data_IF_963000957039
#
_entry.id   IF_963000957039
#
_cell.length_a   1.000
_cell.length_b   1.000
_cell.length_c   1.000
_cell.angle_alpha   90.00
_cell.angle_beta   90.00
_cell.angle_gamma   90.00
#
_symmetry.space_group_name_H-M   'P 1'
#
loop_
_entity.id
_entity.type
_entity.pdbx_description
1 polymer ?
#
# COMPACT_ATOMS: atom_id res chain seq x y z
N UNK A 1 -23.97 28.46 -27.24
CA UNK A 1 -24.65 28.39 -26.37
C UNK A 1 -24.74 29.96 -26.33
N UNK A 2 -26.49 30.10 -26.20
CA UNK A 2 -27.03 31.36 -25.89
C UNK A 2 -27.55 30.81 -24.41
N UNK A 3 -27.39 31.55 -23.19
CA UNK A 3 -27.68 31.45 -21.68
C UNK A 3 -29.25 31.55 -22.34
N UNK A 4 -30.23 30.39 -21.70
CA UNK A 4 -31.50 30.29 -21.71
C UNK A 4 -31.95 31.28 -20.74
N UNK A 5 -31.30 31.98 -19.49
CA UNK A 5 -31.58 32.46 -18.42
C UNK A 5 -31.01 33.73 -17.58
N UNK A 6 -31.43 34.67 -16.58
CA UNK A 6 -30.20 35.67 -16.64
C UNK A 6 -28.98 34.75 -15.85
N UNK A 7 -27.96 35.50 -16.26
CA UNK A 7 -26.91 34.77 -15.02
C UNK A 7 -26.29 35.70 -14.22
N UNK A 8 -25.99 35.69 -12.79
CA UNK A 8 -24.70 36.61 -12.30
C UNK A 8 -23.29 36.03 -12.30
N UNK A 9 -22.23 36.93 -13.04
CA UNK A 9 -20.86 36.41 -12.99
C UNK A 9 -20.63 36.87 -11.83
N UNK A 10 -19.44 36.16 -10.85
CA UNK A 10 -18.66 36.99 -9.73
C UNK A 10 -17.12 36.52 -10.50
N UNK A 11 -16.66 37.61 -10.33
CA UNK A 11 -15.04 37.77 -10.79
C UNK A 11 -14.12 38.35 -10.23
N UNK A 12 -13.28 37.68 -9.86
CA UNK A 12 -12.05 37.55 -8.69
C UNK A 12 -11.59 39.14 -9.04
N UNK A 13 -11.18 39.83 -8.25
CA UNK A 13 -10.00 40.83 -8.17
C UNK A 13 -8.81 40.19 -9.13
N UNK A 14 -8.32 41.09 -10.37
CA UNK A 14 -6.70 40.53 -10.77
C UNK A 14 -5.73 40.86 -9.84
N UNK A 15 -4.70 40.00 -9.83
CA UNK A 15 -3.66 40.17 -9.15
C UNK A 15 -2.80 41.54 -9.02
N UNK A 16 -2.56 41.95 -7.43
CA UNK A 16 -1.94 43.54 -7.54
C UNK A 16 -2.94 44.30 -7.49
N UNK A 17 -4.86 44.07 -7.30
CA UNK A 17 -5.65 44.92 -7.36
C UNK A 17 -6.75 44.55 -6.28
N UNK A 18 -7.45 45.15 -5.94
CA UNK A 18 -8.94 45.32 -5.33
C UNK A 18 -9.81 46.35 -5.33
N UNK A 19 -10.46 45.93 -4.16
CA UNK A 19 -11.95 46.88 -4.34
C UNK A 19 -11.75 47.88 -4.41
N UNK A 20 -10.25 48.64 -4.41
CA UNK A 20 -10.12 50.12 -4.53
C UNK A 20 -9.52 51.06 -5.75
N UNK A 21 -9.13 49.93 -6.34
CA UNK A 21 -8.57 49.65 -8.45
C UNK A 21 -9.73 50.69 -8.57
N UNK A 22 -9.43 51.29 -9.67
CA UNK A 22 -10.98 51.89 -10.74
C UNK A 22 -10.94 50.80 -12.07
N UNK A 23 -11.90 50.23 -12.15
CA UNK A 23 -12.52 49.17 -13.74
C UNK A 23 -13.18 50.08 -14.11
N UNK A 24 -12.98 49.55 -15.57
CA UNK A 24 -13.71 49.41 -16.75
C UNK A 24 -14.03 48.23 -16.97
N UNK A 25 -15.56 47.60 -17.17
CA UNK A 25 -16.31 46.60 -17.25
C UNK A 25 -16.53 46.57 -19.02
N UNK A 26 -15.68 45.69 -19.80
CA UNK A 26 -15.96 46.08 -21.07
C UNK A 26 -16.90 44.56 -21.59
N UNK A 27 -17.92 44.80 -22.68
CA UNK A 27 -18.57 43.39 -22.98
C UNK A 27 -18.55 43.84 -24.98
N UNK A 28 -18.05 42.25 -24.99
CA UNK A 28 -17.76 42.54 -26.32
C UNK A 28 -19.04 41.89 -27.23
N UNK A 29 -20.26 42.54 -27.49
CA UNK A 29 -21.51 41.46 -28.19
C UNK A 29 -21.75 40.87 -29.47
N UNK A 30 -21.91 40.01 -29.28
CA UNK A 30 -22.34 38.51 -30.49
C UNK A 30 -21.00 38.60 -30.96
N UNK A 31 -19.35 38.26 -29.82
CA UNK A 31 -18.62 37.82 -30.38
C UNK A 31 -18.42 36.26 -30.29
N UNK A 32 -18.54 35.53 -31.32
CA UNK A 32 -18.65 34.16 -31.26
C UNK A 32 -17.58 33.63 -30.91
N UNK A 33 -17.31 32.13 -30.38
CA UNK A 33 -16.08 31.47 -29.23
C UNK A 33 -15.87 30.72 -30.22
N UNK A 34 -16.38 29.93 -31.29
CA UNK A 34 -15.77 29.42 -31.93
C UNK A 34 -14.85 30.02 -33.36
N UNK A 35 -13.73 30.49 -33.13
CA UNK A 35 -13.19 30.99 -34.36
C UNK A 35 -11.84 30.44 -34.15
N UNK A 36 -11.30 29.99 -35.93
CA UNK A 36 -10.50 29.99 -36.46
C UNK A 36 -9.27 30.88 -36.16
N UNK A 37 -7.68 31.12 -36.05
CA UNK A 37 -6.82 32.33 -35.45
C UNK A 37 -6.93 33.26 -36.76
N UNK A 38 -7.24 32.97 -38.10
CA UNK A 38 -7.20 34.28 -38.66
C UNK A 38 -8.47 35.38 -39.03
N UNK A 39 -9.11 35.01 -37.86
CA UNK A 39 -10.93 35.49 -38.19
C UNK A 39 -10.87 36.29 -36.81
N UNK A 40 -10.07 36.07 -35.59
CA UNK A 40 -10.34 37.45 -34.68
C UNK A 40 -10.25 38.22 -34.84
N UNK A 41 -9.44 38.48 -35.65
CA UNK A 41 -9.13 40.51 -35.79
C UNK A 41 -9.93 41.45 -36.33
N UNK A 42 -10.47 40.54 -37.45
CA UNK A 42 -11.98 41.24 -37.86
C UNK A 42 -12.77 41.11 -37.39
N UNK A 43 -13.09 39.90 -36.31
CA UNK A 43 -14.57 40.00 -35.95
C UNK A 43 -14.44 40.77 -34.63
N UNK A 44 -13.57 41.45 -33.94
CA UNK A 44 -13.09 41.64 -32.65
C UNK A 44 -13.38 43.65 -33.35
N UNK A 45 -13.03 43.97 -34.64
CA UNK A 45 -12.91 44.84 -34.73
C UNK A 45 -14.23 45.75 -35.62
N UNK A 46 -15.08 44.40 -36.14
CA UNK A 46 -16.89 44.70 -36.48
C UNK A 46 -17.67 44.77 -35.04
N UNK A 47 -17.30 44.11 -33.71
CA UNK A 47 -18.03 43.87 -32.33
C UNK A 47 -18.24 45.42 -31.56
N UNK A 48 -19.82 45.19 -31.40
CA UNK A 48 -20.06 46.53 -30.36
C UNK A 48 -19.49 46.00 -29.25
N UNK A 49 -18.72 46.99 -28.58
CA UNK A 49 -18.19 46.90 -27.23
C UNK A 49 -18.98 48.13 -25.99
N UNK A 50 -19.85 47.91 -25.67
CA UNK A 50 -20.60 48.14 -24.66
C UNK A 50 -20.00 48.39 -22.88
N UNK A 51 -20.03 49.35 -21.85
CA UNK A 51 -19.62 49.21 -21.10
C UNK A 51 -20.68 48.47 -20.08
N UNK A 52 -20.45 47.67 -18.82
CA UNK A 52 -21.49 46.96 -18.27
C UNK A 52 -21.34 47.30 -16.99
N UNK A 53 -22.08 47.77 -16.34
CA UNK A 53 -22.46 47.78 -14.99
C UNK A 53 -22.00 47.00 -13.66
N UNK A 54 -21.27 47.29 -12.79
CA UNK A 54 -20.76 45.77 -11.85
C UNK A 54 -20.59 46.98 -10.46
N UNK A 55 -20.64 45.91 -9.73
CA UNK A 55 -20.90 46.26 -8.11
C UNK A 55 -19.59 45.32 -7.40
N UNK A 56 -18.55 46.13 -6.61
CA UNK A 56 -17.39 45.88 -6.26
C UNK A 56 -17.88 45.35 -4.72
N UNK A 57 -17.58 43.96 -4.44
CA UNK A 57 -17.56 43.87 -3.35
C UNK A 57 -15.94 43.17 -2.78
N UNK A 58 -16.22 42.39 -1.50
CA UNK A 58 -15.06 42.88 -0.60
C UNK A 58 -13.99 41.61 -1.31
N UNK A 59 -13.70 40.43 -1.68
CA UNK A 59 -13.21 39.96 -2.64
C UNK A 59 -13.22 39.61 -4.38
N UNK A 60 -14.31 40.34 -4.88
CA UNK A 60 -14.74 40.13 -6.38
C UNK A 60 -15.42 41.50 -6.66
N UNK A 61 -15.53 41.11 -8.03
CA UNK A 61 -16.32 42.50 -9.14
C UNK A 61 -18.16 40.84 -9.16
N UNK A 62 -19.19 41.65 -8.82
CA UNK A 62 -20.36 40.77 -9.32
C UNK A 62 -21.29 41.95 -10.85
N UNK A 63 -21.81 41.26 -11.63
CA UNK A 63 -22.07 41.72 -12.41
C UNK A 63 -23.43 40.82 -13.08
N UNK A 64 -24.57 41.12 -13.47
CA UNK A 64 -25.86 40.36 -14.03
C UNK A 64 -26.18 40.28 -15.61
N UNK A 65 -25.98 38.75 -16.36
CA UNK A 65 -25.93 38.97 -17.89
C UNK A 65 -27.75 39.07 -18.05
N UNK A 66 -28.38 39.74 -19.14
CA UNK A 66 -29.52 38.80 -19.25
C UNK A 66 -29.76 37.87 -20.19
N UNK A 67 -30.61 37.25 -20.36
CA UNK A 67 -30.79 36.06 -21.63
C UNK A 67 -30.24 36.48 -23.04
N UNK A 68 -29.00 35.35 -23.30
CA UNK A 68 -28.59 35.50 -24.85
C UNK A 68 -27.41 36.90 -24.72
N UNK A 69 -27.33 37.35 -23.44
CA UNK A 69 -25.97 38.04 -23.48
C UNK A 69 -24.86 37.73 -22.99
N UNK A 70 -24.36 36.07 -23.23
CA UNK A 70 -23.03 35.44 -22.42
C UNK A 70 -22.38 35.69 -23.52
N UNK A 71 -21.65 36.51 -24.01
CA UNK A 71 -20.21 36.87 -24.91
C UNK A 71 -19.27 37.17 -24.15
N UNK A 72 -17.98 37.64 -24.68
CA UNK A 72 -16.54 37.85 -24.11
C UNK A 72 -16.89 39.21 -22.99
N UNK A 73 -15.82 38.94 -22.06
CA UNK A 73 -15.83 40.35 -20.86
C UNK A 73 -14.50 40.57 -20.97
N UNK A 74 -14.37 41.94 -20.88
CA UNK A 74 -12.79 42.47 -20.26
C UNK A 74 -13.27 43.35 -19.15
N UNK A 75 -12.42 42.54 -18.27
CA UNK A 75 -11.89 43.94 -17.35
C UNK A 75 -10.72 44.81 -17.05
N UNK A 76 -10.62 46.19 -17.34
CA UNK A 76 -10.12 47.29 -17.59
C UNK A 76 -9.61 48.15 -16.87
N UNK A 77 -8.29 48.14 -16.45
CA UNK A 77 -7.36 49.18 -15.22
C UNK A 77 -6.55 49.95 -15.51
N UNK A 78 -5.96 50.39 -15.25
CA UNK A 78 -4.83 51.40 -15.54
C UNK A 78 -3.75 50.62 -14.34
N UNK A 79 -2.82 50.40 -14.84
CA UNK A 79 -1.65 49.84 -14.16
C UNK A 79 -0.52 50.97 -13.95
N UNK A 80 0.18 50.62 -12.71
CA UNK A 80 1.40 51.56 -12.53
C UNK A 80 2.66 50.82 -13.34
N UNK A 81 2.92 51.82 -14.39
CA UNK A 81 4.00 51.37 -15.18
C UNK A 81 5.25 50.66 -14.63
N UNK A 82 5.70 49.65 -14.46
CA UNK A 82 7.26 49.45 -14.43
C UNK A 82 7.67 49.01 -16.08
N UNK A 83 9.22 49.94 -15.67
CA UNK A 83 9.70 50.18 -16.84
C UNK A 83 9.82 48.45 -17.96
N UNK A 84 9.57 49.34 -19.20
CA UNK A 84 10.40 48.65 -20.57
C UNK A 84 10.27 46.48 -20.58
N UNK A 85 9.29 46.20 -21.24
CA UNK A 85 9.47 45.61 -22.73
C UNK A 85 8.12 44.71 -23.21
N UNK A 86 7.85 44.96 -24.37
CA UNK A 86 6.23 44.55 -25.54
C UNK A 86 5.46 43.48 -24.68
N UNK A 87 4.61 43.99 -24.48
CA UNK A 87 3.36 42.85 -24.12
C UNK A 87 2.69 41.94 -25.44
N UNK A 88 3.31 41.47 -26.11
CA UNK A 88 2.92 40.26 -26.92
C UNK A 88 1.41 39.50 -25.93
N UNK A 89 0.26 39.92 -26.36
CA UNK A 89 -1.12 38.85 -26.40
C UNK A 89 -0.79 37.77 -25.61
N UNK A 90 -1.41 38.40 -23.78
CA UNK A 90 -1.44 37.49 -22.76
C UNK A 90 -2.66 36.67 -23.07
N UNK A 91 -2.51 35.68 -23.21
CA UNK A 91 -2.83 34.56 -22.86
C UNK A 91 -3.54 34.02 -21.19
N UNK A 92 -4.49 34.61 -20.92
CA UNK A 92 -4.61 34.17 -19.17
C UNK A 92 -5.06 32.66 -18.98
N UNK A 93 -3.50 32.36 -18.90
CA UNK A 93 -3.21 30.97 -18.41
C UNK A 93 -3.93 31.16 -16.48
N UNK A 94 -4.60 30.59 -15.95
CA UNK A 94 -4.65 30.42 -14.62
C UNK A 94 -3.49 29.91 -14.36
N UNK A 95 -2.65 30.83 -13.41
CA UNK A 95 -1.63 30.48 -13.24
C UNK A 95 -1.28 28.98 -11.88
N UNK A 96 -1.32 28.21 -12.47
CA UNK A 96 -1.45 26.93 -11.92
C UNK A 96 0.07 26.51 -10.66
N UNK A 97 -0.13 25.67 -9.65
CA UNK A 97 1.15 25.89 -8.77
C UNK A 97 1.23 24.31 -8.22
N UNK A 98 2.16 23.73 -8.37
CA UNK A 98 2.41 22.38 -7.55
C UNK A 98 2.58 22.26 -6.06
N UNK A 99 2.48 21.20 -5.76
CA UNK A 99 2.81 20.85 -4.25
C UNK A 99 4.37 19.88 -4.50
N UNK A 100 5.06 19.73 -4.37
CA UNK A 100 6.53 19.00 -4.73
C UNK A 100 6.80 18.31 -3.37
N UNK A 101 6.64 17.22 -3.51
CA UNK A 101 7.35 16.54 -2.43
C UNK A 101 9.15 15.97 -2.89
N UNK A 102 9.73 16.34 -1.57
CA UNK A 102 11.24 15.97 -1.77
C UNK A 102 11.66 14.49 -0.81
N UNK A 103 12.60 13.94 -1.13
CA UNK A 103 13.21 13.18 -0.14
C UNK A 103 14.73 12.91 -0.77
N UNK A 104 15.75 13.53 -0.34
CA UNK A 104 17.12 13.76 -1.03
C UNK A 104 16.79 14.48 -2.22
N UNK A 105 17.50 13.52 -3.64
CA UNK A 105 18.02 14.08 -4.65
C UNK A 105 16.33 14.05 -5.50
N UNK A 106 15.72 12.82 -5.25
CA UNK A 106 14.18 12.64 -5.60
C UNK A 106 12.99 13.78 -5.19
N UNK A 107 12.33 13.89 -5.92
CA UNK A 107 11.04 14.57 -6.49
C UNK A 107 9.92 14.55 -7.07
N UNK A 108 9.01 14.14 -5.84
CA UNK A 108 7.49 14.04 -6.74
C UNK A 108 6.90 15.10 -6.93
N UNK A 109 5.98 15.14 -8.27
CA UNK A 109 5.36 16.63 -8.07
C UNK A 109 3.82 15.77 -8.34
N UNK A 110 2.74 16.34 -7.42
CA UNK A 110 1.45 16.77 -7.33
C UNK A 110 0.81 17.28 -8.37
N UNK A 111 -0.69 16.69 -8.29
CA UNK A 111 -1.56 17.87 -9.51
C UNK A 111 -1.04 19.28 -9.13
N UNK A 112 -1.66 19.77 -10.39
CA UNK A 112 -1.96 20.98 -10.42
C UNK A 112 -2.84 22.08 -9.61
N UNK A 113 -2.79 22.80 -8.90
CA UNK A 113 -3.77 23.12 -8.02
C UNK A 113 -3.64 25.24 -8.60
N UNK A 114 -4.70 25.61 -8.08
CA UNK A 114 -5.14 27.01 -8.11
C UNK A 114 -4.76 27.77 -6.86
N UNK A 115 -4.88 28.83 -7.06
CA UNK A 115 -4.59 29.41 -5.59
C UNK A 115 -6.13 29.30 -4.47
N UNK A 116 -5.73 28.99 -3.28
CA UNK A 116 -6.50 28.89 -2.62
C UNK A 116 -7.47 27.71 -2.76
N UNK A 117 -7.54 26.92 -3.62
CA UNK A 117 -7.48 25.54 -3.60
C UNK A 117 -7.35 24.46 -2.09
N UNK A 118 -8.21 24.00 -1.67
CA UNK A 118 -7.71 22.97 -0.56
C UNK A 118 -6.53 21.56 -1.33
N UNK A 119 -5.81 21.55 -0.94
CA UNK A 119 -4.39 20.39 -0.99
C UNK A 119 -4.73 19.68 0.14
N UNK A 120 -5.01 18.36 0.26
CA UNK A 120 -4.50 17.43 0.97
C UNK A 120 -3.14 16.89 0.71
N UNK A 121 -2.40 16.59 2.43
CA UNK A 121 -0.99 16.39 2.37
C UNK A 121 -0.76 14.66 1.92
N UNK A 122 -0.25 14.29 1.30
CA UNK A 122 0.21 12.79 0.51
C UNK A 122 0.72 11.69 1.80
N UNK A 123 0.17 10.56 2.28
CA UNK A 123 1.59 9.84 2.53
C UNK A 123 2.43 9.47 2.15
N UNK A 124 3.72 8.72 2.17
CA UNK A 124 4.80 8.56 2.04
C UNK A 124 4.29 7.96 0.70
N UNK A 125 5.02 9.01 -0.29
CA UNK A 125 5.44 9.25 -1.93
C UNK A 125 6.53 8.30 -2.60
N UNK A 126 8.08 7.94 -1.06
CA UNK A 126 9.21 7.62 -2.07
C UNK A 126 9.28 6.22 -1.53
N UNK A 127 10.62 5.74 -1.40
CA UNK A 127 10.75 4.80 -0.77
C UNK A 127 11.41 5.02 0.23
N UNK A 128 10.93 4.46 1.83
CA UNK A 128 11.59 4.94 2.64
C UNK A 128 12.69 4.03 3.18
N UNK A 129 13.89 4.80 3.60
CA UNK A 129 15.37 4.75 3.90
C UNK A 129 15.13 3.03 4.92
N UNK A 130 15.78 2.67 5.02
CA UNK A 130 15.91 1.05 6.30
C UNK A 130 15.35 1.51 7.14
N UNK A 131 14.76 0.68 8.21
CA UNK A 131 14.10 1.09 9.61
C UNK A 131 13.59 2.47 10.23
N UNK A 132 13.02 3.03 8.65
CA UNK A 132 12.62 4.18 8.65
C UNK A 132 10.91 4.20 8.87
N UNK A 133 10.25 5.49 9.13
CA UNK A 133 8.46 5.50 8.87
C UNK A 133 8.15 6.79 8.53
N UNK A 134 7.93 7.59 7.84
CA UNK A 134 7.49 8.52 7.46
C UNK A 134 6.54 9.45 8.46
N UNK A 135 7.58 10.70 9.08
CA UNK A 135 7.00 11.13 10.46
C UNK A 135 6.19 12.26 9.65
N UNK A 136 6.30 12.60 8.76
CA UNK A 136 5.46 13.98 8.17
C UNK A 136 6.35 15.14 6.88
N UNK A 137 6.06 16.12 6.47
CA UNK A 137 6.60 16.49 6.05
C UNK A 137 6.81 17.88 6.27
N UNK A 138 7.98 18.33 5.96
CA UNK A 138 8.96 20.10 6.54
C UNK A 138 8.68 21.13 5.44
N UNK A 139 8.57 22.29 5.70
CA UNK A 139 8.86 23.28 4.58
C UNK A 139 10.21 23.46 4.25
N UNK A 140 10.99 22.74 4.97
CA UNK A 140 12.41 23.26 5.09
C UNK A 140 13.21 22.03 4.77
N UNK A 141 14.42 21.54 4.12
CA UNK A 141 15.52 21.00 4.05
C UNK A 141 15.67 20.57 5.50
N UNK A 142 15.91 19.58 5.76
CA UNK A 142 16.16 18.97 7.08
C UNK A 142 15.34 19.44 8.43
N UNK A 143 13.91 19.93 8.09
CA UNK A 143 13.44 20.44 8.92
C UNK A 143 12.23 19.37 9.70
N UNK A 144 11.80 20.17 11.04
CA UNK A 144 10.78 19.23 11.53
C UNK A 144 9.25 19.42 10.78
N UNK A 145 8.92 18.14 11.17
CA UNK A 145 7.37 18.28 11.04
C UNK A 145 6.23 19.41 11.04
N UNK A 146 5.93 19.86 9.93
CA UNK A 146 5.03 21.03 9.43
C UNK A 146 3.74 20.45 9.63
N UNK A 147 3.37 19.54 8.63
CA UNK A 147 2.32 18.75 8.14
C UNK A 147 2.36 17.32 8.38
N UNK A 148 1.52 16.65 9.07
CA UNK A 148 1.30 15.05 8.81
C UNK A 148 0.88 15.00 7.48
N UNK A 149 0.57 13.46 7.74
CA UNK A 149 -0.25 13.00 6.79
C UNK A 149 -1.65 13.08 6.55
N UNK A 150 -2.62 13.27 5.57
CA UNK A 150 -3.85 14.20 5.60
C UNK A 150 -4.37 15.15 5.93
N UNK A 151 -3.29 16.16 6.96
CA UNK A 151 -3.29 17.40 6.85
C UNK A 151 -3.74 18.31 5.84
N UNK A 152 -4.56 19.13 5.71
CA UNK A 152 -4.73 19.63 4.44
C UNK A 152 -3.98 21.16 4.88
N UNK A 153 -3.99 22.44 3.77
CA UNK A 153 -3.83 23.64 3.75
C UNK A 153 -4.27 24.20 2.04
N UNK A 154 -4.43 25.53 2.15
CA UNK A 154 -4.77 26.41 0.94
C UNK A 154 -3.70 26.73 -0.21
N UNK A 155 -3.64 26.25 -0.73
CA UNK A 155 -2.69 26.42 -2.09
C UNK A 155 -2.37 27.90 -1.82
N UNK A 156 -1.12 28.11 -1.79
CA UNK A 156 -1.01 30.11 -1.97
C UNK A 156 -0.59 30.20 -3.55
N UNK A 157 -0.60 31.42 -3.90
CA UNK A 157 0.18 31.93 -4.82
C UNK A 157 1.45 31.31 -5.69
N UNK A 158 1.83 30.24 -5.31
CA UNK A 158 3.25 29.83 -5.41
C UNK A 158 3.26 28.21 -5.51
N UNK A 159 4.26 27.72 -6.06
CA UNK A 159 4.55 26.28 -5.60
C UNK A 159 4.82 26.11 -4.08
N UNK A 160 4.86 24.65 -3.20
CA UNK A 160 5.13 24.41 -2.69
C UNK A 160 6.17 22.94 -2.27
N UNK A 161 7.31 23.15 -1.92
CA UNK A 161 8.15 21.87 -1.69
C UNK A 161 7.83 21.82 -0.27
N UNK A 162 7.78 19.95 -0.34
CA UNK A 162 7.34 19.55 1.43
C UNK A 162 8.77 18.46 1.28
N UNK A 163 9.37 18.22 2.39
CA UNK A 163 10.61 17.62 1.99
C UNK A 163 10.43 16.34 3.71
N UNK A 164 10.62 14.95 2.83
CA UNK A 164 10.07 14.31 3.80
C UNK A 164 11.14 14.30 5.00
N UNK A 165 10.38 13.84 6.49
CA UNK A 165 10.89 13.66 7.66
C UNK A 165 10.60 12.39 8.02
N UNK A 166 11.90 11.67 8.48
CA UNK A 166 12.27 10.52 8.45
C UNK A 166 12.12 10.48 10.44
N UNK A 167 11.17 9.11 10.80
CA UNK A 167 11.56 8.86 11.93
C UNK A 167 12.10 7.23 12.34
N UNK A 168 12.76 6.64 13.39
CA UNK A 168 12.58 5.31 14.07
C UNK A 168 11.26 4.30 13.21
N UNK A 169 11.55 3.39 12.80
CA UNK A 169 9.97 2.51 12.87
C UNK A 169 9.87 1.86 14.38
N UNK A 170 9.17 1.67 14.39
CA UNK A 170 8.69 0.31 15.49
C UNK A 170 9.39 -1.09 14.73
N UNK A 171 10.04 -1.46 15.38
CA UNK A 171 10.83 -3.05 14.56
C UNK A 171 10.13 -4.62 15.44
N UNK A 172 9.26 -5.65 14.24
CA UNK A 172 8.98 -6.48 15.12
C UNK A 172 10.12 -7.69 14.57
N UNK A 173 10.10 -8.58 15.14
CA UNK A 173 11.15 -9.54 14.89
C UNK A 173 10.45 -11.09 14.99
N UNK A 174 10.84 -11.68 13.88
CA UNK A 174 10.84 -12.85 13.43
C UNK A 174 12.20 -14.30 13.65
N UNK A 175 11.42 -15.18 14.36
CA UNK A 175 12.33 -16.44 14.12
C UNK A 175 12.41 -16.90 12.78
N UNK A 176 13.58 -17.99 12.81
CA UNK A 176 13.51 -18.45 11.65
C UNK A 176 12.87 -19.79 12.25
N UNK A 177 11.98 -20.52 11.49
CA UNK A 177 11.35 -21.97 11.85
C UNK A 177 11.70 -23.11 11.42
N UNK A 178 12.97 -22.76 9.93
CA UNK A 178 13.57 -23.72 9.14
C UNK A 178 14.73 -23.57 9.11
N UNK A 179 15.40 -25.08 9.15
CA UNK A 179 17.25 -24.76 9.36
C UNK A 179 17.81 -25.60 7.77
N UNK A 180 16.96 -26.05 7.07
CA UNK A 180 17.48 -27.10 5.93
C UNK A 180 17.85 -28.27 6.96
N UNK A 181 18.73 -29.18 5.96
CA UNK A 181 19.16 -30.43 6.39
C UNK A 181 20.71 -30.14 6.51
N UNK A 182 21.83 -31.27 7.30
CA UNK A 182 22.92 -30.87 7.55
C UNK A 182 24.14 -31.07 5.92
N UNK A 183 23.31 -31.87 4.94
CA UNK A 183 23.93 -31.59 3.91
C UNK A 183 23.86 -30.19 2.65
N UNK A 184 23.43 -29.21 3.59
CA UNK A 184 23.36 -28.04 3.06
C UNK A 184 22.33 -27.85 1.97
N UNK A 185 21.28 -28.57 1.71
CA UNK A 185 19.85 -28.50 1.29
C UNK A 185 18.35 -28.03 2.10
N UNK A 186 17.82 -27.82 1.56
CA UNK A 186 16.43 -27.49 2.34
C UNK A 186 15.55 -28.53 1.80
N UNK A 187 15.25 -28.77 0.48
CA UNK A 187 14.41 -30.06 -0.09
C UNK A 187 13.21 -29.14 -0.24
N UNK A 188 12.72 -28.07 -1.26
CA UNK A 188 11.67 -27.43 -1.79
C UNK A 188 10.71 -28.41 -1.95
N UNK A 189 10.70 -29.30 -2.60
CA UNK A 189 9.84 -30.37 -3.35
C UNK A 189 9.95 -31.35 -2.56
N UNK A 190 10.42 -31.61 -1.39
CA UNK A 190 10.65 -32.82 -0.49
C UNK A 190 9.42 -33.07 0.05
N UNK A 191 8.66 -33.89 0.11
CA UNK A 191 7.19 -34.11 0.73
C UNK A 191 7.85 -34.15 2.72
N UNK A 192 7.60 -33.67 3.90
CA UNK A 192 8.03 -33.87 4.88
C UNK A 192 7.53 -34.60 5.82
N UNK A 193 8.25 -34.62 6.93
CA UNK A 193 7.35 -35.92 8.32
C UNK A 193 6.43 -35.05 9.39
N UNK A 194 5.85 -35.96 9.82
CA UNK A 194 4.67 -35.38 11.09
C UNK A 194 5.98 -34.80 11.86
N UNK A 195 6.70 -35.37 12.48
CA UNK A 195 7.96 -34.79 13.35
C UNK A 195 8.38 -33.57 12.30
N UNK A 196 8.28 -33.40 11.48
CA UNK A 196 9.34 -31.95 10.88
C UNK A 196 8.03 -31.25 11.07
N UNK A 197 6.76 -31.32 10.20
CA UNK A 197 5.99 -30.32 10.60
C UNK A 197 5.84 -29.73 12.42
N UNK A 198 5.52 -31.34 13.13
CA UNK A 198 5.90 -30.82 14.77
C UNK A 198 6.96 -29.24 14.74
N UNK A 199 8.24 -29.99 14.58
CA UNK A 199 9.43 -29.41 14.92
C UNK A 199 9.14 -27.71 14.49
N UNK A 200 8.59 -27.27 13.16
CA UNK A 200 8.41 -26.07 12.97
C UNK A 200 7.14 -25.21 13.30
N UNK A 201 6.25 -25.63 14.06
CA UNK A 201 5.40 -25.09 14.59
C UNK A 201 6.20 -25.07 16.15
N UNK A 202 6.87 -26.18 16.38
CA UNK A 202 7.33 -25.74 18.04
C UNK A 202 8.48 -24.38 18.04
N UNK A 203 8.78 -24.66 16.58
CA UNK A 203 10.17 -23.26 16.98
C UNK A 203 9.37 -21.90 16.80
N UNK A 204 8.00 -22.34 15.85
CA UNK A 204 7.17 -20.70 16.33
C UNK A 204 6.48 -20.26 17.69
N UNK A 205 6.68 -21.21 18.50
CA UNK A 205 6.00 -20.66 19.75
C UNK A 205 6.88 -19.99 20.38
N UNK A 206 6.00 -18.95 20.81
CA UNK A 206 6.39 -17.58 21.60
C UNK A 206 6.88 -17.93 23.59
N UNK A 207 6.00 -19.56 23.38
CA UNK A 207 6.09 -19.91 25.22
C UNK A 207 6.08 -21.25 25.20
N UNK A 208 6.67 -21.66 25.14
CA UNK A 208 7.92 -23.34 24.72
C UNK A 208 7.09 -24.18 26.29
N UNK A 209 6.69 -23.34 27.14
CA UNK A 209 6.30 -24.04 28.52
C UNK A 209 4.95 -24.79 28.27
N UNK A 210 4.48 -25.63 29.33
CA UNK A 210 3.14 -26.53 29.21
C UNK A 210 2.99 -27.98 29.24
N UNK A 211 2.23 -28.47 29.96
CA UNK A 211 2.13 -30.29 30.35
C UNK A 211 2.58 -30.87 28.88
N UNK A 212 3.50 -31.80 29.06
CA UNK A 212 3.96 -32.56 28.10
C UNK A 212 2.77 -33.60 28.16
N UNK A 213 2.09 -34.00 26.76
CA UNK A 213 1.61 -35.84 26.52
C UNK A 213 2.43 -36.82 25.20
N UNK A 214 2.70 -37.26 26.14
CA UNK A 214 3.86 -38.47 25.56
C UNK A 214 2.38 -39.45 24.51
N UNK A 215 3.68 -39.90 23.61
CA UNK A 215 2.90 -41.15 22.68
C UNK A 215 3.90 -42.53 22.89
N UNK A 216 3.75 -43.32 22.44
CA UNK A 216 3.99 -44.26 22.40
C UNK A 216 5.25 -44.81 21.20
N UNK A 217 4.97 -44.26 20.34
CA UNK A 217 6.05 -44.43 19.53
C UNK A 217 6.86 -43.35 19.65
N UNK A 218 6.85 -42.22 20.26
CA UNK A 218 7.88 -40.63 20.52
C UNK A 218 8.50 -41.03 21.86
N UNK A 219 9.89 -41.48 21.87
CA UNK A 219 10.92 -41.95 22.50
C UNK A 219 11.14 -40.60 22.96
N UNK A 220 11.37 -40.33 24.33
CA UNK A 220 12.41 -38.70 24.75
C UNK A 220 13.23 -38.50 24.45
N UNK A 221 14.30 -39.67 23.88
CA UNK A 221 15.65 -38.67 23.35
C UNK A 221 15.59 -38.78 21.94
N UNK A 222 14.77 -38.85 21.49
CA UNK A 222 14.61 -38.07 19.71
C UNK A 222 14.57 -36.65 19.66
N UNK A 223 15.16 -36.25 18.65
CA UNK A 223 15.38 -34.66 18.45
C UNK A 223 13.56 -34.06 18.19
N UNK A 224 12.75 -34.59 17.52
CA UNK A 224 11.47 -33.92 17.57
C UNK A 224 10.44 -34.26 18.91
N UNK A 225 11.01 -35.19 20.18
CA UNK A 225 10.48 -35.66 20.44
C UNK A 225 9.88 -34.60 21.96
N UNK A 226 10.72 -33.39 22.09
CA UNK A 226 10.06 -32.06 23.04
C UNK A 226 9.24 -30.95 21.83
N UNK A 227 9.44 -31.20 20.95
CA UNK A 227 8.42 -30.75 20.15
C UNK A 227 6.71 -31.20 19.99
N UNK A 228 7.11 -32.34 19.43
CA UNK A 228 5.49 -33.03 19.62
C UNK A 228 4.71 -33.18 20.53
N UNK A 229 5.71 -33.04 22.18
CA UNK A 229 4.83 -33.57 23.17
C UNK A 229 4.38 -32.29 24.00
N UNK A 230 5.32 -31.49 23.20
CA UNK A 230 4.76 -29.84 23.99
C UNK A 230 3.49 -29.48 23.01
N UNK A 231 3.49 -29.97 21.70
CA UNK A 231 2.50 -29.17 20.96
C UNK A 231 1.54 -30.38 21.35
N UNK A 232 1.35 -31.31 21.61
CA UNK A 232 0.55 -31.99 22.21
C UNK A 232 -0.42 -31.93 23.47
N UNK A 233 0.44 -31.42 24.29
CA UNK A 233 0.15 -30.45 25.14
C UNK A 233 -0.56 -29.02 25.03
N UNK A 234 -0.28 -28.91 24.06
CA UNK A 234 -1.26 -27.16 23.37
C UNK A 234 -2.40 -27.49 22.94
N UNK A 235 -2.86 -28.87 22.45
CA UNK A 235 -3.50 -29.18 21.31
C UNK A 235 -3.73 -29.03 20.45
N UNK A 236 -2.36 -28.94 19.85
CA UNK A 236 -2.30 -28.66 18.63
C UNK A 236 -1.97 -29.79 17.70
N UNK A 237 -1.43 -31.01 18.28
CA UNK A 237 -1.27 -32.29 17.87
C UNK A 237 -1.95 -33.31 18.88
N UNK A 238 -3.04 -34.11 18.36
CA UNK A 238 -3.57 -34.80 19.22
C UNK A 238 -3.34 -36.72 18.92
N UNK A 239 -2.40 -36.94 17.72
CA UNK A 239 -2.11 -37.90 17.86
C UNK A 239 -3.32 -39.19 16.93
N UNK A 240 -2.94 -40.49 16.77
CA UNK A 240 -3.89 -41.38 16.31
C UNK A 240 -4.56 -42.31 17.55
N UNK A 241 -5.93 -42.49 17.09
CA UNK A 241 -6.46 -43.30 18.60
C UNK A 241 -5.73 -44.35 19.11
N UNK A 242 -4.81 -45.16 18.37
CA UNK A 242 -4.08 -46.02 19.34
C UNK A 242 -3.01 -45.35 19.93
N UNK A 243 -2.83 -44.04 20.34
CA UNK A 243 -1.80 -43.69 20.89
C UNK A 243 -1.05 -43.57 20.46
N UNK A 244 -0.21 -43.47 18.82
CA UNK A 244 0.93 -43.65 18.44
C UNK A 244 1.01 -41.99 17.68
N UNK A 245 1.66 -41.18 17.37
CA UNK A 245 2.04 -40.46 16.41
C UNK A 245 2.26 -40.27 14.83
N UNK A 246 3.57 -41.26 15.12
CA UNK A 246 3.66 -41.73 13.41
C UNK A 246 4.58 -41.07 13.29
N UNK A 247 6.12 -40.12 14.01
CA UNK A 247 6.98 -39.50 13.07
C UNK A 247 7.06 -39.17 12.11
N UNK A 248 7.99 -40.90 11.95
CA UNK A 248 8.48 -40.46 10.42
C UNK A 248 7.68 -40.91 9.13
N UNK A 249 6.01 -40.35 9.30
CA UNK A 249 5.48 -40.57 8.22
C UNK A 249 5.28 -39.67 7.81
N UNK A 250 5.40 -39.38 6.65
CA UNK A 250 4.75 -38.43 5.57
C UNK A 250 3.86 -37.80 6.20
N UNK A 251 3.38 -36.31 6.43
CA UNK A 251 2.02 -35.47 6.92
C UNK A 251 1.09 -35.12 5.89
N UNK A 252 0.39 -35.66 5.45
CA UNK A 252 -0.94 -35.57 4.40
C UNK A 252 -1.19 -33.66 4.21
N UNK A 253 -2.16 -33.09 3.67
CA UNK A 253 -1.90 -31.95 3.80
C UNK A 253 -3.14 -31.62 4.12
N UNK A 254 -4.60 -32.15 4.48
CA UNK A 254 -5.27 -31.84 5.15
C UNK A 254 -5.04 -32.05 7.25
N UNK A 255 -3.94 -32.86 7.30
CA UNK A 255 -3.22 -32.82 8.92
C UNK A 255 -2.34 -31.84 8.88
N UNK A 256 -1.59 -31.36 8.17
CA UNK A 256 -0.64 -30.40 8.11
C UNK A 256 -1.67 -29.04 8.78
N UNK A 257 -3.00 -28.52 7.54
CA UNK A 257 -3.50 -27.75 7.97
C UNK A 257 -4.20 -27.71 8.97
N UNK A 258 -4.49 -29.05 9.71
CA UNK A 258 -5.14 -28.79 11.23
C UNK A 258 -4.53 -28.47 11.90
N UNK A 259 -3.66 -28.75 11.63
CA UNK A 259 -2.46 -28.37 12.78
C UNK A 259 -1.95 -26.85 12.67
N UNK A 260 -2.01 -26.38 11.61
CA UNK A 260 -1.93 -25.22 11.45
C UNK A 260 -3.59 -23.90 12.28
N UNK A 261 -4.77 -24.83 11.89
CA UNK A 261 -5.73 -24.04 12.22
C UNK A 261 -5.19 -24.59 14.01
N UNK A 262 -5.31 -25.15 14.48
CA UNK A 262 -5.22 -25.63 15.92
C UNK A 262 -4.20 -24.13 16.59
N UNK A 263 -2.86 -24.60 15.73
CA UNK A 263 -1.69 -23.76 16.11
C UNK A 263 -2.26 -22.32 16.61
N UNK A 264 -2.64 -21.77 15.39
CA UNK A 264 -3.73 -20.62 15.42
C UNK A 264 -4.77 -20.00 16.25
N UNK A 265 -5.33 -21.62 17.13
CA UNK A 265 -6.41 -21.19 17.44
C UNK A 265 -7.79 -20.54 16.87
N UNK A 266 -7.60 -20.31 15.46
CA UNK A 266 -8.19 -20.28 14.42
C UNK A 266 -9.80 -20.86 14.55
N UNK A 267 -10.79 -20.06 14.10
CA UNK A 267 -12.30 -20.49 13.81
C UNK A 267 -12.19 -21.49 12.39
N UNK A 268 -12.88 -22.70 12.91
CA UNK A 268 -13.24 -23.69 11.66
C UNK A 268 -14.13 -22.93 10.41
N UNK A 269 -14.26 -23.01 9.52
CA UNK A 269 -14.91 -22.72 8.21
C UNK A 269 -16.30 -23.69 8.06
N UNK A 270 -17.28 -23.14 7.76
CA UNK A 270 -18.32 -23.82 7.40
C UNK A 270 -18.65 -24.84 6.22
N UNK A 271 -18.35 -23.61 4.91
CA UNK A 271 -18.54 -23.80 3.89
C UNK A 271 -16.98 -24.19 3.29
N UNK A 272 -16.45 -25.47 2.22
CA UNK A 272 -15.69 -25.44 1.24
C UNK A 272 -16.32 -25.94 0.16
N UNK A 273 -15.54 -25.89 -1.05
CA UNK A 273 -15.84 -25.78 -2.61
C UNK A 273 -15.24 -27.03 -3.22
N UNK A 274 -14.56 -27.70 -2.36
CA UNK A 274 -13.65 -28.69 -2.86
C UNK A 274 -14.24 -29.55 -3.17
N UNK A 275 -14.43 -30.19 -4.36
CA UNK A 275 -15.12 -31.68 -4.74
C UNK A 275 -14.71 -32.95 -3.66
N UNK A 276 -13.25 -32.81 -4.13
CA UNK A 276 -12.56 -33.34 -2.72
C UNK A 276 -12.04 -33.84 -1.01
N UNK A 277 -13.08 -32.66 -0.65
CA UNK A 277 -13.33 -32.31 0.73
C UNK A 277 -14.96 -32.53 1.24
N UNK A 278 -15.31 -34.02 1.70
CA UNK A 278 -16.52 -33.99 1.98
C UNK A 278 -16.77 -33.80 3.07
N UNK A 279 -17.73 -33.14 3.14
CA UNK A 279 -18.63 -32.42 4.70
C UNK A 279 -18.59 -33.07 6.17
N UNK A 280 -18.70 -34.16 5.85
CA UNK A 280 -18.34 -35.21 7.08
C UNK A 280 -17.28 -35.91 7.31
N UNK A 281 -16.11 -35.31 6.83
CA UNK A 281 -14.86 -35.74 6.75
C UNK A 281 -14.16 -34.48 8.49
N UNK A 282 -13.35 -34.70 8.92
CA UNK A 282 -12.79 -34.38 10.47
C UNK A 282 -11.88 -33.48 10.05
N UNK A 283 -11.31 -33.37 9.02
CA UNK A 283 -10.47 -32.08 8.44
C UNK A 283 -11.21 -30.71 7.64
N UNK A 284 -12.87 -31.34 6.87
CA UNK A 284 -13.56 -30.51 6.43
C UNK A 284 -13.72 -28.89 6.65
N UNK A 285 -13.53 -28.94 8.35
CA UNK A 285 -13.65 -27.38 9.05
C UNK A 285 -12.03 -26.68 9.06
N UNK A 286 -11.11 -27.73 9.47
CA UNK A 286 -10.10 -26.72 8.79
C UNK A 286 -9.94 -26.32 7.99
N UNK A 287 -10.16 -27.20 6.59
CA UNK A 287 -9.77 -26.74 5.55
C UNK A 287 -10.77 -25.66 5.15
N UNK A 288 -11.91 -25.52 5.07
CA UNK A 288 -12.70 -24.40 5.33
C UNK A 288 -12.45 -22.92 5.92
N UNK A 289 -12.02 -23.33 7.19
CA UNK A 289 -11.12 -22.01 8.08
C UNK A 289 -9.95 -21.85 7.27
N UNK A 290 -8.90 -22.44 6.82
CA UNK A 290 -7.62 -22.23 6.58
C UNK A 290 -7.75 -21.70 5.09
N UNK A 291 -8.95 -22.24 4.53
CA UNK A 291 -9.07 -21.17 2.87
C UNK A 291 -9.66 -19.94 3.12
N UNK A 292 -10.78 -19.67 3.56
CA UNK A 292 -11.63 -18.29 4.29
C UNK A 292 -10.61 -17.72 4.54
N UNK A 293 -9.34 -17.83 5.64
CA UNK A 293 -8.44 -17.11 6.48
C UNK A 293 -7.49 -16.66 5.02
N UNK A 294 -7.33 -17.66 3.58
CA UNK A 294 -6.36 -17.35 2.63
C UNK A 294 -4.80 -17.90 2.82
N UNK A 295 -4.77 -18.57 4.25
CA UNK A 295 -3.99 -19.47 4.69
C UNK A 295 -3.31 -20.25 3.53
N UNK A 296 -4.09 -21.09 2.77
CA UNK A 296 -3.96 -21.83 1.78
C UNK A 296 -5.03 -22.09 0.56
N UNK A 297 -4.99 -22.35 -0.81
CA UNK A 297 -5.74 -22.77 -1.76
C UNK A 297 -5.52 -24.15 -2.26
N UNK A 298 -6.75 -24.25 -3.26
CA UNK A 298 -6.62 -25.55 -3.99
C UNK A 298 -5.83 -25.86 -5.07
N UNK A 299 -5.65 -26.70 -5.48
CA UNK A 299 -4.43 -27.18 -7.11
C UNK A 299 -5.16 -26.50 -8.19
N UNK A 300 -4.40 -26.54 -8.96
CA UNK A 300 -5.02 -26.22 -10.68
C UNK A 300 -6.50 -27.00 -11.02
N UNK A 301 -6.17 -28.00 -10.83
CA UNK A 301 -6.80 -29.04 -11.10
C UNK A 301 -8.65 -28.81 -10.16
N UNK A 302 -8.86 -28.09 -9.46
CA UNK A 302 -9.66 -27.80 -8.37
C UNK A 302 -10.22 -28.25 -7.47
N UNK A 303 -8.66 -29.28 -6.98
CA UNK A 303 -9.00 -30.01 -5.98
C UNK A 303 -8.09 -29.48 -4.56
N UNK A 304 -8.68 -30.21 -3.30
CA UNK A 304 -7.43 -29.64 -2.15
C UNK A 304 -6.22 -31.02 -2.25
N UNK A 305 -6.76 -31.87 -2.87
CA UNK A 305 -5.96 -32.70 -2.23
C UNK A 305 -5.71 -33.08 -0.77
N UNK A 306 -6.23 -33.62 0.30
CA UNK A 306 -6.49 -33.40 1.59
C UNK A 306 -5.71 -34.63 1.71
N UNK A 307 -5.00 -35.97 1.22
CA UNK A 307 -4.65 -37.11 1.16
C UNK A 307 -3.54 -37.22 0.36
N UNK A 308 -3.21 -35.75 -0.27
CA UNK A 308 -1.64 -36.17 -0.86
C UNK A 308 -0.68 -35.00 0.30
N UNK A 309 0.64 -35.80 0.17
CA UNK A 309 1.79 -35.34 1.04
C UNK A 309 1.93 -33.59 0.52
N UNK A 310 2.43 -33.24 2.02
CA UNK A 310 2.54 -31.68 1.66
C UNK A 310 3.96 -31.27 1.47
N UNK A 311 4.47 -30.74 0.62
CA UNK A 311 5.74 -30.54 0.18
C UNK A 311 6.62 -29.16 1.26
N UNK A 312 7.58 -29.63 1.22
CA UNK A 312 8.37 -28.10 2.45
C UNK A 312 8.02 -26.75 1.90
N UNK A 313 8.05 -26.58 0.56
CA UNK A 313 7.62 -25.58 -0.25
C UNK A 313 6.35 -25.44 0.22
N UNK A 314 5.31 -25.80 0.27
CA UNK A 314 3.70 -25.70 0.25
C UNK A 314 3.50 -25.43 1.89
N UNK A 315 4.46 -26.13 2.64
CA UNK A 315 4.28 -25.86 4.40
C UNK A 315 4.47 -24.16 4.76
N UNK A 316 5.54 -23.98 4.16
CA UNK A 316 6.46 -22.43 4.50
C UNK A 316 5.56 -21.61 3.83
N UNK A 317 4.93 -21.91 2.54
CA UNK A 317 3.63 -21.33 2.04
C UNK A 317 2.83 -20.98 3.17
N UNK A 318 2.13 -21.75 3.45
CA UNK A 318 1.14 -22.11 4.44
C UNK A 318 1.19 -20.92 5.78
N UNK A 319 2.04 -21.61 6.72
CA UNK A 319 2.79 -20.83 7.70
C UNK A 319 3.27 -19.29 7.54
N UNK A 320 3.96 -18.88 6.44
CA UNK A 320 4.22 -17.81 6.50
C UNK A 320 2.69 -16.66 6.03
N UNK A 321 1.81 -17.29 5.44
CA UNK A 321 0.29 -16.79 5.52
C UNK A 321 -0.66 -16.91 6.61
N UNK A 322 -0.40 -17.37 7.31
CA UNK A 322 -0.89 -17.87 8.69
C UNK A 322 -0.22 -16.75 9.24
N UNK A 323 1.18 -16.48 9.51
CA UNK A 323 1.85 -15.95 10.67
C UNK A 323 1.93 -14.67 9.76
N UNK A 324 1.51 -14.20 8.76
CA UNK A 324 1.43 -13.40 7.89
C UNK A 324 2.68 -12.44 7.68
N UNK A 325 3.94 -13.45 7.53
CA UNK A 325 5.26 -13.41 6.85
C UNK A 325 5.42 -13.06 5.64
N UNK A 326 6.20 -12.06 5.24
CA UNK A 326 6.36 -11.69 3.83
C UNK A 326 7.91 -11.27 4.00
N UNK A 327 8.43 -12.51 3.06
CA UNK A 327 10.07 -11.98 2.57
C UNK A 327 10.60 -10.40 1.57
N UNK A 328 11.40 -9.90 2.25
CA UNK A 328 11.91 -9.00 1.22
C UNK A 328 13.18 -8.74 0.06
N UNK A 329 12.05 -9.11 -0.65
CA UNK A 329 13.34 -9.45 -1.81
C UNK A 329 14.32 -8.53 -2.37
N UNK A 330 14.28 -7.68 -2.01
CA UNK A 330 15.22 -6.28 -2.41
C UNK A 330 16.14 -6.56 -0.85
N UNK A 331 15.75 -6.42 0.15
CA UNK A 331 16.82 -6.77 1.40
C UNK A 331 17.78 -7.80 1.08
N UNK A 332 17.05 -8.86 0.75
CA UNK A 332 17.79 -10.65 0.75
C UNK A 332 18.72 -10.56 -0.22
N UNK A 333 18.42 -9.66 -1.77
CA UNK A 333 19.36 -9.78 -2.27
C UNK A 333 20.64 -8.77 -2.12
N UNK A 334 20.26 -7.81 -1.34
CA UNK A 334 21.17 -6.79 -1.11
C UNK A 334 22.36 -7.43 -0.04
N UNK A 335 21.83 -8.23 0.94
CA UNK A 335 22.39 -9.22 1.86
C UNK A 335 22.39 -10.30 2.06
N UNK A 336 22.70 -11.13 0.42
CA UNK A 336 22.57 -12.62 0.13
C UNK A 336 23.37 -13.21 1.06
N UNK A 337 25.19 -12.75 1.16
CA UNK A 337 26.16 -13.03 2.09
C UNK A 337 26.12 -13.26 3.30
N UNK A 338 25.09 -12.42 4.07
CA UNK A 338 24.44 -12.88 5.72
C UNK A 338 23.94 -13.81 5.99
N UNK A 339 22.55 -13.95 4.59
CA UNK A 339 21.83 -14.67 4.31
C UNK A 339 21.95 -16.39 4.94
N UNK A 340 21.26 -17.57 5.48
CA UNK A 340 21.90 -18.34 5.58
C UNK A 340 21.23 -18.72 3.83
N UNK A 341 21.71 -19.60 2.80
CA UNK A 341 21.20 -20.00 1.87
C UNK A 341 21.02 -21.60 1.50
N UNK A 342 20.54 -22.11 0.39
CA UNK A 342 20.90 -23.29 0.26
C UNK A 342 21.06 -23.73 -1.40
N UNK A 343 22.05 -24.90 -1.01
CA UNK A 343 22.04 -25.71 -2.12
C UNK A 343 21.34 -26.12 -3.56
N UNK A 344 20.11 -26.43 -2.81
CA UNK A 344 18.98 -26.89 -3.73
C UNK A 344 17.78 -25.63 -4.14
N UNK A 345 17.83 -24.58 -3.30
CA UNK A 345 16.87 -23.72 -3.27
C UNK A 345 17.43 -22.88 -4.39
N UNK A 346 16.63 -22.73 -5.58
CA UNK A 346 17.53 -21.65 -7.08
C UNK A 346 16.68 -20.64 -6.40
N UNK A 347 16.49 -19.37 -7.01
CA UNK A 347 16.05 -17.80 -7.00
C UNK A 347 14.99 -18.19 -7.90
N UNK A 348 15.10 -19.19 -9.25
CA UNK A 348 13.79 -18.94 -9.68
C UNK A 348 12.75 -19.83 -9.27
N UNK A 349 12.96 -20.67 -7.64
CA UNK A 349 12.22 -21.48 -7.61
C UNK A 349 10.54 -20.63 -6.82
N UNK A 350 9.52 -21.02 -7.17
CA UNK A 350 8.24 -20.21 -6.92
C UNK A 350 7.97 -20.04 -5.22
N UNK A 351 8.64 -20.87 -4.05
CA UNK A 351 8.83 -20.30 -3.06
C UNK A 351 10.21 -19.97 -2.73
N UNK A 352 10.83 -19.43 -3.32
CA UNK A 352 12.29 -19.20 -2.83
C UNK A 352 12.13 -17.97 -2.22
N UNK A 353 11.40 -16.69 -1.89
CA UNK A 353 11.10 -15.82 -0.88
C UNK A 353 10.15 -16.32 0.20
N UNK A 354 9.49 -17.59 0.30
CA UNK A 354 9.13 -18.04 1.46
C UNK A 354 9.85 -19.05 2.53
N UNK A 355 10.47 -19.87 1.34
CA UNK A 355 11.74 -20.63 1.99
C UNK A 355 12.44 -19.96 2.47
N UNK A 356 13.14 -18.84 2.05
CA UNK A 356 14.19 -18.12 2.47
C UNK A 356 13.36 -17.08 3.87
N UNK A 357 12.23 -16.68 3.74
CA UNK A 357 11.46 -15.79 5.19
C UNK A 357 11.40 -16.82 6.24
N UNK A 358 10.91 -18.35 6.07
CA UNK A 358 11.11 -19.43 7.18
C UNK A 358 12.68 -19.44 7.62
N UNK A 359 13.61 -19.65 7.10
CA UNK A 359 15.43 -20.00 7.59
C UNK A 359 15.87 -19.21 7.78
N UNK A 360 15.61 -17.70 7.98
CA UNK A 360 16.32 -16.38 8.05
C UNK A 360 15.70 -15.97 9.43
N UNK A 361 16.23 -15.63 10.58
CA UNK A 361 15.64 -14.74 11.68
C UNK A 361 16.08 -13.21 11.01
N UNK A 362 15.04 -12.33 11.22
CA UNK A 362 15.25 -10.78 10.94
C UNK A 362 14.33 -10.16 11.69
N UNK A 363 14.76 -8.75 11.69
CA UNK A 363 13.86 -7.64 12.51
C UNK A 363 12.96 -7.15 11.45
N UNK A 364 11.81 -6.61 11.09
CA UNK A 364 11.03 -6.00 10.03
C UNK A 364 10.40 -4.97 10.67
N UNK A 365 10.28 -3.89 9.26
CA UNK A 365 8.98 -2.42 10.01
C UNK A 365 7.54 -3.02 8.74
N UNK A 366 6.81 -2.44 9.46
CA UNK A 366 5.84 -2.40 8.56
C UNK A 366 4.79 -1.25 9.10
N UNK A 367 4.51 -0.56 7.75
CA UNK A 367 3.40 0.54 7.96
C UNK A 367 2.29 0.30 8.43
N UNK A 368 1.09 -0.90 8.25
CA UNK A 368 0.14 -1.09 8.70
C UNK A 368 0.16 -2.97 8.48
N UNK A 369 -1.00 -3.51 9.02
CA UNK A 369 -1.24 -5.03 9.06
C UNK A 369 -1.39 -5.51 7.43
N UNK A 370 -1.63 -4.67 6.50
CA UNK A 370 -2.05 -5.57 5.18
C UNK A 370 -0.89 -5.06 4.36
N UNK A 371 0.44 -4.06 4.54
CA UNK A 371 1.30 -3.49 4.02
C UNK A 371 2.78 -4.66 4.20
N UNK A 372 3.62 -4.76 3.05
CA UNK A 372 4.50 -5.98 2.86
C UNK A 372 5.84 -5.35 3.84
N UNK A 373 6.23 -6.17 4.69
CA UNK A 373 7.28 -6.14 5.26
C UNK A 373 8.79 -5.54 4.70
N UNK A 374 9.50 -4.94 5.51
CA UNK A 374 10.94 -4.12 5.07
C UNK A 374 11.44 -4.56 6.19
N UNK A 375 12.29 -5.53 6.12
CA UNK A 375 13.16 -6.20 6.87
C UNK A 375 14.56 -4.79 7.20
N UNK A 376 15.19 -5.38 8.25
CA UNK A 376 16.34 -4.35 8.79
C UNK A 376 17.59 -4.96 9.14
N UNK A 377 17.33 -5.72 10.03
CA UNK A 377 18.49 -6.77 10.15
C UNK A 377 18.51 -8.13 10.13
N UNK A 378 19.28 -8.92 10.13
CA UNK A 378 19.03 -10.35 10.12
C UNK A 378 20.04 -11.33 11.38
N UNK A 379 19.31 -12.17 12.09
CA UNK A 379 20.08 -12.72 13.12
C UNK A 379 19.91 -14.38 13.75
#
# INVERSE_FOLDING_TARGET
>A
MKASNDVTIYWPYPEGTDKTTDFELLHFEDLHRDMSSNDVVGDIANCTVSPVTFTKLDDHIEFKIGSGGFSPFALVWEGEESDGSSSSGGSHTSNTYYVRYHNDDETEKDGKFIPGETVTVKGNVFTAPVGKVLAGWSLEEDGKVDYKVGDTFRMPGSSVDLYAVWKDAETESHSAYISGYPDGTVGPDKTITRAEAATMFYNLLTDKTGDAKAFTDVPANQWYAKAVMTLAGKGVISGYPDGTFKPDASITRAEFVTMAMNFANAEKGTACSFPDVPQNMWYYGAIAGATQNGWISGYPDGTFGPDRYITRAEVTSVINRMENRAADMSFMMDHLDELRTFSDLSFGHWAYGSMMEAANGHDYTRADQNSYESWVDIH
#
